data_IF_783229142393
#
_entry.id   IF_783229142393
#
_cell.length_a   1.000
_cell.length_b   1.000
_cell.length_c   1.000
_cell.angle_alpha   90.00
_cell.angle_beta   90.00
_cell.angle_gamma   90.00
#
_symmetry.space_group_name_H-M   'P 1'
#
loop_
_entity.id
_entity.type
_entity.pdbx_description
1 polymer ?
#
# COMPACT_ATOMS: atom_id res chain seq x y z
N UNK A 1 -26.00 -3.93 -2.64
CA UNK A 1 -25.24 -3.20 -3.56
C UNK A 1 -25.68 -3.18 -4.95
N UNK A 2 -26.25 -2.32 -5.39
CA UNK A 2 -26.78 -2.46 -6.90
C UNK A 2 -25.28 -2.72 -7.97
N UNK A 3 -25.70 -3.34 -9.45
CA UNK A 3 -24.96 -3.60 -10.08
C UNK A 3 -24.01 -2.69 -10.24
N UNK A 4 -24.46 -1.38 -10.53
CA UNK A 4 -23.90 -0.10 -10.95
C UNK A 4 -22.93 0.69 -9.55
N UNK A 5 -23.27 0.12 -8.31
CA UNK A 5 -22.43 0.63 -7.54
C UNK A 5 -21.56 -0.71 -7.25
N UNK A 6 -21.54 -1.46 -7.12
CA UNK A 6 -20.60 -2.66 -7.62
C UNK A 6 -19.26 -2.36 -8.61
N UNK A 7 -19.96 -2.06 -9.66
CA UNK A 7 -18.51 -1.79 -10.98
C UNK A 7 -17.83 0.37 -10.36
N UNK A 8 -18.91 0.50 -9.92
CA UNK A 8 -18.20 1.61 -8.94
C UNK A 8 -17.11 1.47 -8.11
N UNK A 9 -16.89 0.55 -7.48
CA UNK A 9 -16.16 -0.16 -6.19
C UNK A 9 -15.05 -0.40 -6.88
N UNK A 10 -14.99 -1.36 -7.70
CA UNK A 10 -14.02 -2.30 -8.40
C UNK A 10 -13.67 -0.87 -9.48
N UNK A 11 -13.97 -0.10 -9.93
CA UNK A 11 -12.99 1.22 -10.36
C UNK A 11 -12.51 1.84 -9.96
N UNK A 12 -12.96 2.20 -8.58
CA UNK A 12 -12.03 3.03 -7.43
C UNK A 12 -10.99 2.31 -6.70
N UNK A 13 -11.36 0.86 -6.63
CA UNK A 13 -9.98 -0.24 -6.05
C UNK A 13 -8.91 -0.19 -6.93
N UNK A 14 -9.53 -0.35 -8.32
CA UNK A 14 -8.28 -0.34 -9.13
C UNK A 14 -7.09 0.76 -8.94
N UNK A 15 -7.84 1.96 -9.50
CA UNK A 15 -6.97 2.81 -8.86
C UNK A 15 -6.31 3.06 -7.74
N UNK A 16 -7.21 2.75 -6.62
CA UNK A 16 -5.78 3.06 -5.20
C UNK A 16 -4.76 1.82 -5.47
N UNK A 17 -5.19 0.48 -6.12
CA UNK A 17 -4.21 -0.30 -6.10
C UNK A 17 -3.18 -0.24 -7.12
N UNK A 18 -3.56 0.67 -8.54
CA UNK A 18 -2.44 1.02 -9.21
C UNK A 18 -1.56 2.43 -8.55
N UNK A 19 -2.49 2.95 -8.00
CA UNK A 19 -1.47 4.06 -6.71
C UNK A 19 -0.73 3.40 -6.10
N UNK A 20 -0.86 2.23 -5.28
CA UNK A 20 0.19 1.79 -4.72
C UNK A 20 0.86 1.14 -5.37
N UNK A 21 1.25 0.35 -6.35
CA UNK A 21 2.25 0.06 -7.15
C UNK A 21 3.27 1.32 -7.62
N UNK A 22 2.48 2.28 -7.89
CA UNK A 22 3.23 3.54 -8.47
C UNK A 22 4.48 3.89 -7.20
N UNK A 23 3.72 3.89 -5.86
CA UNK A 23 4.05 4.52 -4.38
C UNK A 23 5.26 3.75 -4.34
N UNK A 24 5.12 2.43 -4.21
CA UNK A 24 5.99 1.14 -4.24
C UNK A 24 7.33 0.76 -5.23
N UNK A 25 6.99 1.57 -6.11
CA UNK A 25 7.78 1.94 -7.47
C UNK A 25 8.86 2.94 -7.45
N UNK A 26 8.41 4.01 -6.59
CA UNK A 26 9.07 5.41 -6.72
C UNK A 26 9.52 5.04 -5.32
N UNK A 27 9.08 4.35 -4.19
CA UNK A 27 9.79 4.00 -3.29
C UNK A 27 11.32 3.20 -3.50
N UNK A 28 11.64 3.19 -4.73
CA UNK A 28 13.15 1.86 -4.89
C UNK A 28 12.74 0.56 -5.15
N UNK A 29 11.14 -0.28 -4.60
CA UNK A 29 11.29 -1.67 -4.51
C UNK A 29 11.16 -1.93 -6.40
N UNK A 30 10.91 -3.45 -6.21
CA UNK A 30 11.37 -4.02 -7.57
C UNK A 30 9.57 -4.22 -7.94
N UNK A 31 9.00 -3.42 -9.16
CA UNK A 31 7.65 -4.15 -9.43
C UNK A 31 8.09 -3.98 -11.06
N UNK A 32 7.16 -5.05 -11.42
CA UNK A 32 7.07 -5.29 -13.28
C UNK A 32 6.23 -3.97 -13.47
N UNK A 33 6.74 -3.68 -14.87
CA UNK A 33 5.60 -2.38 -15.69
C UNK A 33 4.08 -3.08 -15.76
N UNK A 34 3.88 -4.65 -16.23
CA UNK A 34 2.57 -5.07 -16.15
C UNK A 34 2.40 -4.80 -14.76
N UNK A 35 2.48 -4.82 -13.46
CA UNK A 35 1.77 -4.49 -12.16
C UNK A 35 1.55 -3.42 -12.36
N UNK A 36 2.47 -1.91 -12.31
CA UNK A 36 2.36 -0.74 -12.68
C UNK A 36 1.59 -0.74 -13.43
N UNK A 37 0.82 -0.70 -14.77
CA UNK A 37 0.39 -0.42 -15.86
C UNK A 37 -1.43 -1.45 -15.86
N UNK A 38 -1.28 -2.51 -14.59
CA UNK A 38 -2.33 -3.51 -15.27
C UNK A 38 -3.86 -2.56 -15.73
N UNK A 39 -4.76 -3.34 -16.34
CA UNK A 39 -5.67 -2.45 -17.04
C UNK A 39 -6.89 -3.12 -15.60
N UNK A 40 -7.35 -2.46 -16.15
CA UNK A 40 -9.01 -2.50 -15.04
C UNK A 40 -9.60 -3.69 -16.13
N UNK A 41 -9.38 -4.12 -16.98
CA UNK A 41 -10.27 -5.71 -17.08
C UNK A 41 -9.11 -6.40 -16.76
N UNK A 42 -8.16 -6.49 -16.77
CA UNK A 42 -7.15 -7.37 -15.87
C UNK A 42 -7.09 -7.52 -14.35
N UNK A 43 -7.41 -6.20 -13.54
CA UNK A 43 -7.74 -6.34 -12.53
C UNK A 43 -9.02 -7.09 -11.97
N UNK A 44 -9.82 -6.80 -12.79
CA UNK A 44 -11.22 -7.51 -12.75
C UNK A 44 -11.15 -9.45 -12.69
N UNK A 45 -10.60 -9.95 -13.80
CA UNK A 45 -9.42 -10.99 -13.56
C UNK A 45 -9.46 -11.95 -12.44
N UNK A 46 -8.20 -10.96 -11.91
CA UNK A 46 -7.47 -11.39 -11.26
C UNK A 46 -7.78 -11.08 -10.03
N UNK A 47 -8.22 -9.81 -9.26
CA UNK A 47 -8.64 -9.39 -8.11
C UNK A 47 -9.99 -9.51 -7.80
N UNK A 48 -11.14 -10.21 -8.68
CA UNK A 48 -12.30 -10.32 -8.43
C UNK A 48 -12.95 -11.42 -9.17
N UNK A 49 -12.77 -12.57 -8.77
CA UNK A 49 -13.08 -13.94 -9.45
C UNK A 49 -14.63 -14.23 -8.94
N UNK A 50 -15.01 -13.43 -8.17
CA UNK A 50 -16.76 -13.70 -7.70
C UNK A 50 -17.11 -12.60 -8.31
N UNK A 51 -16.95 -11.88 -8.79
CA UNK A 51 -17.30 -10.38 -9.37
C UNK A 51 -17.59 -9.12 -8.50
N UNK A 52 -16.68 -9.63 -6.94
CA UNK A 52 -16.58 -8.30 -6.36
C UNK A 52 -14.92 -8.59 -5.83
N UNK A 53 -14.52 -7.55 -5.41
CA UNK A 53 -12.88 -7.26 -5.07
C UNK A 53 -12.39 -8.13 -3.63
N UNK A 54 -11.54 -8.65 -4.07
CA UNK A 54 -10.94 -9.88 -3.01
C UNK A 54 -9.72 -8.97 -2.47
N UNK A 55 -10.17 -8.55 -1.54
CA UNK A 55 -8.69 -7.59 -0.41
C UNK A 55 -7.62 -8.38 -0.40
N UNK A 56 -7.97 -9.41 0.05
CA UNK A 56 -6.55 -10.45 0.89
C UNK A 56 -5.98 -10.62 -1.01
N UNK A 57 -6.61 -11.13 -1.88
CA UNK A 57 -5.47 -11.52 -3.42
C UNK A 57 -5.11 -10.61 -3.78
N UNK A 58 -5.06 -9.07 -3.16
CA UNK A 58 -4.47 -8.31 -3.69
C UNK A 58 -3.16 -7.71 -2.46
N UNK A 59 -2.62 -8.39 -1.65
CA UNK A 59 -1.76 -8.10 -0.94
C UNK A 59 -0.20 -7.53 -2.01
N UNK A 60 0.78 -6.72 -1.79
CA UNK A 60 1.52 -7.00 -2.48
C UNK A 60 2.78 -7.06 -1.81
N UNK A 61 3.77 -8.04 -2.08
CA UNK A 61 5.28 -8.11 -1.55
C UNK A 61 5.94 -8.06 -2.93
N UNK A 62 6.81 -7.23 -1.93
CA UNK A 62 7.99 -6.64 -2.72
C UNK A 62 9.23 -6.59 -2.00
N UNK A 63 10.22 -6.60 -2.39
CA UNK A 63 11.92 -6.35 -2.46
C UNK A 63 12.06 -4.96 -2.54
N UNK A 64 12.85 -4.49 -1.98
CA UNK A 64 13.70 -3.16 -1.85
C UNK A 64 15.26 -3.76 -2.90
N UNK A 65 15.44 -2.94 -3.85
CA UNK A 65 16.20 -2.53 -5.46
C UNK A 65 17.62 -3.07 -4.52
N UNK A 66 17.87 -2.11 -3.82
CA UNK A 66 19.12 -1.92 -3.16
C UNK A 66 20.14 -2.97 -1.93
N UNK A 67 18.54 -2.36 -1.45
CA UNK A 67 18.84 -3.13 0.43
C UNK A 67 18.32 -4.49 0.79
N UNK A 68 17.80 -5.02 -0.41
CA UNK A 68 16.50 -6.22 -0.11
C UNK A 68 15.44 -6.27 0.94
N UNK A 69 15.41 -5.02 1.44
CA UNK A 69 14.39 -5.38 2.57
C UNK A 69 13.09 -5.33 2.17
N UNK A 70 12.05 -6.64 2.87
CA UNK A 70 10.61 -6.73 2.09
C UNK A 70 9.96 -5.65 2.23
N UNK A 71 8.54 -5.48 1.41
CA UNK A 71 7.57 -4.56 2.27
C UNK A 71 6.78 -5.12 2.37
N UNK A 72 5.46 -5.63 2.92
CA UNK A 72 3.84 -6.28 2.63
C UNK A 72 3.09 -4.62 2.56
N UNK A 73 2.49 -4.66 1.31
CA UNK A 73 1.02 -4.06 1.71
C UNK A 73 -0.13 -4.94 1.63
N UNK A 74 -0.60 -4.30 2.48
CA UNK A 74 -1.80 -5.37 3.27
C UNK A 74 -3.22 -3.99 2.62
N UNK A 75 -4.60 -4.73 2.13
CA UNK A 75 -6.26 -3.95 2.20
C UNK A 75 -6.75 -4.43 2.97
N UNK A 76 -7.15 -3.86 3.89
CA UNK A 76 -8.27 -4.25 4.87
C UNK A 76 -9.90 -3.97 4.18
N UNK A 77 -10.96 -4.94 4.69
CA UNK A 77 -12.16 -4.91 4.48
C UNK A 77 -12.75 -4.18 5.52
N UNK A 78 -13.27 -4.16 6.24
CA UNK A 78 -13.86 -3.66 7.42
C UNK A 78 -13.59 -1.86 7.23
N UNK A 79 -14.69 -1.00 7.30
CA UNK A 79 -15.13 0.16 7.16
C UNK A 79 -14.33 0.96 8.09
N UNK A 80 -14.58 0.29 9.19
CA UNK A 80 -13.81 0.75 11.01
C UNK A 80 -13.27 -0.28 11.34
N UNK A 81 -11.73 -0.25 11.37
CA UNK A 81 -10.38 -1.43 11.40
C UNK A 81 -10.60 -1.74 13.31
N UNK A 82 -11.30 -2.71 13.25
CA UNK A 82 -10.67 -3.06 15.07
C UNK A 82 -8.83 -3.15 15.07
N UNK A 83 -8.34 -3.83 16.43
CA UNK A 83 -7.12 -3.99 16.47
C UNK A 83 -6.76 -5.97 15.99
N UNK A 84 -8.30 -6.59 15.73
CA UNK A 84 -8.00 -7.89 15.38
C UNK A 84 -7.32 -8.00 13.41
N UNK A 85 -7.79 -7.29 12.51
CA UNK A 85 -7.07 -7.04 11.11
C UNK A 85 -5.56 -6.53 11.52
N UNK A 86 -5.69 -5.35 12.12
CA UNK A 86 -3.94 -4.90 12.52
C UNK A 86 -3.02 -6.31 12.63
N UNK A 87 -3.64 -6.84 14.17
CA UNK A 87 -3.07 -8.43 14.51
C UNK A 87 -2.45 -9.14 13.29
N UNK A 88 -3.47 -9.28 12.56
CA UNK A 88 -3.30 -10.58 11.29
C UNK A 88 -2.23 -9.63 10.55
N UNK A 89 -2.28 -8.84 10.54
CA UNK A 89 -1.02 -8.17 9.61
C UNK A 89 0.00 -8.33 10.14
N UNK A 90 0.22 -8.10 11.35
CA UNK A 90 1.35 -7.63 11.94
C UNK A 90 1.53 -9.01 12.04
N UNK A 91 1.27 -10.26 12.11
CA UNK A 91 1.52 -11.84 12.37
C UNK A 91 2.01 -11.92 10.65
N UNK A 92 1.25 -11.99 9.49
CA UNK A 92 1.89 -12.03 8.50
C UNK A 92 2.85 -11.57 7.87
N UNK A 93 3.25 -10.16 8.40
CA UNK A 93 4.61 -9.54 8.54
C UNK A 93 5.76 -10.19 8.82
N UNK A 94 5.61 -10.57 10.28
CA UNK A 94 6.02 -11.93 10.89
C UNK A 94 6.71 -13.18 10.54
N UNK A 95 5.65 -13.71 10.00
CA UNK A 95 5.68 -14.86 8.80
C UNK A 95 6.44 -14.61 7.64
N UNK A 96 6.21 -13.48 6.94
CA UNK A 96 6.93 -13.37 5.76
C UNK A 96 8.49 -12.91 6.17
N UNK A 97 8.98 -12.29 7.53
CA UNK A 97 9.90 -11.87 7.64
C UNK A 97 10.27 -10.24 7.01
N UNK A 98 9.27 -9.80 6.89
CA UNK A 98 9.32 -8.23 6.69
C UNK A 98 9.01 -7.18 7.59
N UNK A 99 9.97 -6.41 7.60
CA UNK A 99 10.05 -5.13 8.81
C UNK A 99 9.13 -4.05 8.49
N UNK A 100 8.67 -3.92 7.08
CA UNK A 100 8.21 -2.32 6.27
C UNK A 100 7.01 -2.75 6.09
N UNK A 101 5.67 -2.76 6.47
CA UNK A 101 4.33 -2.63 6.24
C UNK A 101 3.49 -1.41 5.56
N UNK A 102 2.43 -1.79 4.80
CA UNK A 102 1.69 -0.81 4.42
C UNK A 102 0.34 -0.85 4.28
N UNK A 103 -0.49 -0.27 5.57
CA UNK A 103 -1.40 -0.98 5.47
C UNK A 103 -3.04 -0.22 5.04
N UNK A 104 -3.54 -0.68 4.24
CA UNK A 104 -4.59 0.33 3.02
C UNK A 104 -6.18 0.05 3.52
N UNK A 105 -7.21 1.24 4.37
CA UNK A 105 -7.95 0.77 5.17
C UNK A 105 -9.00 1.75 4.28
N UNK A 106 -10.66 1.39 4.62
CA UNK A 106 -11.60 2.12 3.87
C UNK A 106 -12.02 3.49 4.54
N UNK A 107 -12.26 3.74 5.72
CA UNK A 107 -12.36 4.47 6.31
C UNK A 107 -11.88 5.09 7.73
N UNK A 108 -11.87 4.46 8.79
CA UNK A 108 -11.24 4.49 10.04
C UNK A 108 -10.82 4.02 10.65
N UNK A 109 -9.53 3.91 11.67
CA UNK A 109 -9.14 3.08 12.46
C UNK A 109 -9.45 3.37 13.90
N UNK A 110 -9.96 1.91 14.72
CA UNK A 110 -10.41 2.39 16.28
C UNK A 110 -9.00 2.73 16.71
N UNK A 111 -9.56 3.40 17.91
CA UNK A 111 -8.20 3.68 18.93
C UNK A 111 -7.51 2.19 19.26
N UNK A 112 -8.19 1.39 19.31
CA UNK A 112 -7.62 -0.10 19.55
C UNK A 112 -6.84 -0.43 18.66
N UNK A 113 -6.83 -0.09 17.28
CA UNK A 113 -6.03 -0.78 16.12
C UNK A 113 -5.21 0.39 15.74
N UNK A 114 -5.04 1.80 16.34
CA UNK A 114 -3.68 2.81 16.12
C UNK A 114 -2.90 2.63 17.81
N UNK A 115 -3.28 1.77 18.75
CA UNK A 115 -2.56 1.41 19.96
C UNK A 115 -1.71 0.30 19.61
N UNK A 116 -2.36 -0.33 18.83
CA UNK A 116 -1.63 -1.78 18.31
C UNK A 116 -0.94 -1.39 17.41
N UNK A 117 -0.87 -0.75 16.24
CA UNK A 117 0.32 -0.40 15.82
C UNK A 117 1.33 0.31 16.33
N UNK A 118 1.14 1.36 17.36
CA UNK A 118 2.40 1.83 18.32
C UNK A 118 2.84 1.13 19.12
N UNK A 119 2.11 -0.26 19.46
CA UNK A 119 3.14 -1.14 20.05
C UNK A 119 4.25 -1.95 19.32
N UNK A 120 4.05 -2.03 18.35
CA UNK A 120 5.11 -2.57 17.22
C UNK A 120 6.14 -1.38 16.57
N UNK A 121 5.55 0.01 16.94
CA UNK A 121 6.85 0.62 16.51
C UNK A 121 7.78 0.65 17.24
N UNK A 122 8.99 0.39 16.80
CA UNK A 122 10.63 0.66 16.66
C UNK A 122 10.87 -1.16 16.40
N UNK A 123 9.80 -1.99 16.39
CA UNK A 123 10.57 -3.31 16.23
C UNK A 123 10.32 -3.40 14.35
N UNK A 124 8.95 -2.89 14.21
CA UNK A 124 8.03 -3.14 12.89
C UNK A 124 7.80 -1.41 12.41
N UNK A 125 8.11 -1.28 11.18
CA UNK A 125 7.77 0.13 10.19
C UNK A 125 6.02 -0.02 9.64
N UNK A 126 5.26 0.31 10.38
CA UNK A 126 3.87 0.14 9.48
C UNK A 126 3.35 1.18 9.37
N UNK A 127 2.91 1.70 8.21
CA UNK A 127 2.41 3.03 7.34
C UNK A 127 0.86 2.70 6.78
N UNK A 128 -0.38 3.70 7.49
CA UNK A 128 -1.15 3.04 6.88
C UNK A 128 -2.12 4.69 5.99
N UNK A 129 -2.96 4.02 5.26
CA UNK A 129 -3.46 4.86 4.04
C UNK A 129 -4.81 4.45 4.15
N UNK A 130 -5.82 5.87 4.04
CA UNK A 130 -7.19 5.51 3.85
C UNK A 130 -7.51 5.05 2.22
N UNK A 131 -8.21 4.73 1.90
CA UNK A 131 -8.21 4.41 0.28
C UNK A 131 -8.97 5.62 -0.72
N UNK A 132 -9.54 6.45 0.13
CA UNK A 132 -9.50 8.05 -0.39
C UNK A 132 -8.13 8.90 -0.56
N UNK A 133 -7.16 8.80 -0.13
CA UNK A 133 -6.02 9.28 -0.25
C UNK A 133 -5.22 8.65 -1.51
N UNK A 134 -5.48 7.44 -1.95
CA UNK A 134 -4.79 6.46 -3.12
C UNK A 134 -5.15 6.47 -4.39
N UNK A 135 -6.86 7.43 -4.05
CA UNK A 135 -7.69 7.10 -5.32
C UNK A 135 -6.68 8.10 -6.36
N UNK A 136 -6.07 8.98 -5.71
CA UNK A 136 -5.25 9.43 -6.87
C UNK A 136 -4.03 9.95 -6.42
N UNK A 137 -2.92 9.61 -7.22
CA UNK A 137 -1.76 9.86 -6.97
C UNK A 137 -1.06 11.27 -7.29
N UNK A 138 -1.38 12.20 -6.19
CA UNK A 138 -0.57 13.61 -6.17
C UNK A 138 0.53 13.75 -6.95
N UNK A 139 1.07 12.73 -6.66
CA UNK A 139 2.71 13.24 -7.23
C UNK A 139 3.19 13.59 -8.60
N UNK A 140 1.84 12.67 -9.17
CA UNK A 140 1.39 12.93 -11.09
C UNK A 140 0.91 14.58 -11.14
N UNK A 141 0.61 15.59 -9.84
CA UNK A 141 0.15 16.61 -10.00
C UNK A 141 1.30 17.93 -10.66
N UNK A 142 0.93 18.59 -11.99
CA UNK A 142 1.59 19.56 -12.83
C UNK A 142 2.26 20.22 -11.83
N UNK A 143 1.97 20.32 -10.46
CA UNK A 143 2.44 21.57 -9.57
C UNK A 143 3.46 21.02 -8.37
N UNK A 144 3.39 19.49 -9.12
CA UNK A 144 4.08 18.37 -7.63
C UNK A 144 5.58 18.35 -8.78
N UNK A 145 6.59 18.81 -7.80
CA UNK A 145 8.20 18.59 -8.43
C UNK A 145 8.40 17.14 -8.24
N UNK A 146 9.17 16.39 -9.05
CA UNK A 146 9.88 15.22 -8.55
C UNK A 146 11.10 15.41 -7.58
N UNK A 147 10.66 14.55 -6.28
CA UNK A 147 11.08 14.38 -4.71
C UNK A 147 11.83 13.31 -5.53
N UNK A 148 12.97 13.13 -4.79
CA UNK A 148 14.45 12.28 -5.38
C UNK A 148 14.74 11.80 -3.91
N UNK A 149 15.42 10.79 -3.15
CA UNK A 149 15.45 10.67 -1.47
C UNK A 149 16.87 10.37 -2.14
N UNK A 150 17.71 11.35 -0.91
CA UNK A 150 19.05 11.04 -1.41
C UNK A 150 19.36 10.21 -0.16
N UNK A 151 20.66 9.41 -0.77
CA UNK A 151 21.58 8.93 -0.37
C UNK A 151 22.19 9.49 1.18
N UNK A 152 22.75 8.52 1.89
CA UNK A 152 23.81 9.00 3.05
C UNK A 152 25.10 9.73 2.44
N UNK A 153 25.55 9.02 1.15
CA UNK A 153 26.85 9.51 0.81
C UNK A 153 26.17 10.90 0.32
N UNK A 154 25.50 10.86 -0.77
CA UNK A 154 24.91 12.53 -1.13
C UNK A 154 24.35 13.49 -0.15
N UNK A 155 23.88 13.24 1.07
CA UNK A 155 23.48 14.12 2.15
C UNK A 155 24.67 14.05 2.80
N UNK A 156 25.94 13.63 2.77
CA UNK A 156 26.96 14.34 3.85
C UNK A 156 27.69 15.14 2.54
N UNK A 157 27.85 14.63 1.35
CA UNK A 157 28.23 15.79 0.24
C UNK A 157 27.57 16.75 0.47
N UNK A 158 26.42 17.25 0.47
CA UNK A 158 25.82 18.20 0.38
C UNK A 158 25.70 19.41 1.75
N UNK A 159 26.00 18.62 2.73
CA UNK A 159 26.28 19.56 4.17
C UNK A 159 27.65 19.75 4.30
N UNK A 160 29.03 18.84 3.82
CA UNK A 160 30.35 19.64 3.54
C UNK A 160 30.39 20.90 2.28
N UNK A 161 29.15 21.64 1.87
CA UNK A 161 29.34 22.17 1.15
C UNK A 161 28.83 23.51 1.85
#
# INVERSE_FOLDING_TARGET
>A
MSYEENERAIARMWRVYKTCYEMVQDRGYVVSHSEVNILLDEFRQSKCPNGQVNKKEMQIMVEHRSTGQGLLVSFLVDESVGIKPIRQVIEDMMVHKVERGIVVYPKTLTPGANKGLAEVQGTLTVETFTEAELLVNITKHVLVPKHEVMSDEEKKILLDR
#
